data_IF_722371633200
#
_entry.id   IF_722371633200
#
_cell.length_a   1.000
_cell.length_b   1.000
_cell.length_c   1.000
_cell.angle_alpha   90.00
_cell.angle_beta   90.00
_cell.angle_gamma   90.00
#
_symmetry.space_group_name_H-M   'P 1'
#
loop_
_entity.id
_entity.type
_entity.pdbx_description
1 polymer ?
#
# COMPACT_ATOMS: atom_id res chain seq x y z
N UNK A 1 -6.31 33.28 -13.28
CA UNK A 1 -6.17 31.95 -12.96
C UNK A 1 -7.40 31.22 -13.51
N UNK A 2 -7.54 30.55 -14.63
CA UNK A 2 -8.24 29.50 -15.08
C UNK A 2 -8.50 28.20 -14.33
N UNK A 3 -9.52 28.33 -13.46
CA UNK A 3 -9.37 26.98 -13.03
C UNK A 3 -10.08 26.27 -14.09
N UNK A 4 -9.57 25.17 -14.50
CA UNK A 4 -9.96 24.14 -15.41
C UNK A 4 -11.24 23.13 -14.56
N UNK A 5 -12.66 23.58 -14.65
CA UNK A 5 -13.47 23.01 -14.21
C UNK A 5 -12.93 21.95 -14.74
N UNK A 6 -12.92 20.49 -14.17
CA UNK A 6 -12.66 19.14 -14.43
C UNK A 6 -13.66 18.85 -14.93
N UNK A 7 -13.77 18.49 -16.64
CA UNK A 7 -14.99 17.69 -16.95
C UNK A 7 -15.63 16.70 -16.46
N UNK A 8 -16.86 17.12 -16.68
CA UNK A 8 -18.02 16.01 -15.66
C UNK A 8 -17.91 14.70 -16.27
N UNK A 9 -16.81 14.22 -16.81
CA UNK A 9 -16.85 12.71 -17.60
C UNK A 9 -15.16 12.08 -17.20
N UNK A 10 -14.46 12.75 -15.91
CA UNK A 10 -13.26 12.23 -15.58
C UNK A 10 -13.41 11.61 -14.55
N UNK A 11 -13.65 9.99 -15.03
CA UNK A 11 -13.52 9.33 -13.70
C UNK A 11 -12.21 8.55 -13.07
N UNK A 12 -12.19 9.23 -11.56
CA UNK A 12 -10.87 8.50 -10.96
C UNK A 12 -11.36 7.22 -10.22
N UNK A 13 -10.32 6.19 -10.16
CA UNK A 13 -10.39 4.89 -9.82
C UNK A 13 -9.02 4.97 -8.47
N UNK A 14 -9.64 4.29 -7.56
CA UNK A 14 -8.54 4.25 -6.18
C UNK A 14 -8.61 2.42 -6.16
N UNK A 15 -7.34 2.04 -6.32
CA UNK A 15 -7.14 0.65 -6.12
C UNK A 15 -6.32 0.52 -5.02
N UNK A 16 -7.02 -0.57 -4.10
CA UNK A 16 -5.81 -1.12 -2.98
C UNK A 16 -6.08 -2.37 -3.61
N UNK A 17 -5.43 -2.74 -2.46
CA UNK A 17 -4.92 -4.59 -2.72
C UNK A 17 -5.81 -5.57 -1.37
N UNK A 18 -6.14 -4.48 -0.43
CA UNK A 18 -6.97 -5.19 0.49
C UNK A 18 -8.36 -4.72 0.56
N UNK A 19 -9.56 -5.43 1.34
CA UNK A 19 -10.96 -4.85 0.86
C UNK A 19 -10.98 -4.25 2.83
N UNK A 20 -9.98 -3.83 3.40
CA UNK A 20 -9.86 -2.98 4.35
C UNK A 20 -9.95 -1.77 4.30
N UNK A 21 -8.67 -1.14 3.48
CA UNK A 21 -8.02 -0.17 2.55
C UNK A 21 -9.16 0.43 1.82
N UNK A 22 -10.35 -0.38 1.47
CA UNK A 22 -11.08 -0.11 0.35
C UNK A 22 -12.16 0.51 1.20
N UNK A 23 -12.41 -0.03 1.98
CA UNK A 23 -12.99 0.49 3.29
C UNK A 23 -12.83 1.95 3.51
N UNK A 24 -11.57 1.88 4.55
CA UNK A 24 -11.34 3.57 4.74
C UNK A 24 -11.34 4.39 3.93
N UNK A 25 -10.56 4.55 2.79
CA UNK A 25 -10.90 5.02 1.12
C UNK A 25 -12.13 5.71 1.32
N UNK A 26 -13.19 4.45 1.27
CA UNK A 26 -14.49 4.87 0.81
C UNK A 26 -15.20 5.92 1.83
N UNK A 27 -14.64 5.68 3.13
CA UNK A 27 -15.22 6.61 4.44
C UNK A 27 -14.28 7.94 4.30
N UNK A 28 -13.41 7.82 4.09
CA UNK A 28 -12.51 8.82 4.06
C UNK A 28 -12.96 10.22 2.71
N UNK A 29 -13.47 9.29 1.37
CA UNK A 29 -14.57 9.95 0.48
C UNK A 29 -15.69 10.79 0.85
N UNK A 30 -16.30 10.16 1.70
CA UNK A 30 -17.30 10.12 2.21
C UNK A 30 -17.42 11.36 3.26
N UNK A 31 -16.71 11.09 3.99
CA UNK A 31 -15.85 12.08 5.09
C UNK A 31 -16.35 13.65 4.07
N UNK A 32 -15.13 13.66 3.53
CA UNK A 32 -14.88 14.93 2.71
C UNK A 32 -16.15 15.48 1.71
N UNK A 33 -17.17 14.50 1.99
CA UNK A 33 -18.01 15.04 0.81
C UNK A 33 -17.99 14.82 -0.97
N UNK A 34 -16.81 13.79 -0.98
CA UNK A 34 -16.84 13.66 -2.38
C UNK A 34 -17.81 13.16 -2.94
N UNK A 35 -18.53 13.71 -3.76
CA UNK A 35 -19.91 12.97 -4.95
C UNK A 35 -19.19 11.58 -5.46
N UNK A 36 -20.28 10.92 -4.62
CA UNK A 36 -20.49 9.63 -5.26
C UNK A 36 -21.31 9.51 -6.72
N UNK A 37 -21.60 10.61 -6.43
CA UNK A 37 -23.46 10.04 -7.43
C UNK A 37 -23.62 9.96 -9.18
N UNK A 38 -22.31 10.07 -9.42
CA UNK A 38 -21.80 10.46 -11.35
C UNK A 38 -21.13 9.53 -11.17
N UNK A 39 -20.59 8.75 -10.26
CA UNK A 39 -19.52 7.37 -10.64
C UNK A 39 -18.31 7.73 -10.99
N UNK A 40 -18.03 8.80 -10.66
CA UNK A 40 -16.84 9.83 -10.82
C UNK A 40 -15.26 9.26 -9.93
N UNK A 41 -15.93 8.76 -8.90
CA UNK A 41 -14.96 8.38 -7.84
C UNK A 41 -15.15 7.27 -7.58
N UNK A 42 -14.18 5.89 -7.40
CA UNK A 42 -14.63 4.76 -6.93
C UNK A 42 -13.49 4.13 -6.73
N UNK A 43 -13.80 3.71 -5.41
CA UNK A 43 -12.66 2.54 -4.49
C UNK A 43 -12.98 1.17 -4.72
N UNK A 44 -11.97 0.51 -5.14
CA UNK A 44 -12.32 -0.83 -5.84
C UNK A 44 -10.82 -2.07 -4.99
N UNK A 45 -10.86 -3.01 -4.96
CA UNK A 45 -10.01 -4.14 -4.66
C UNK A 45 -9.46 -4.23 -5.93
N UNK A 46 -8.21 -4.77 -6.41
CA UNK A 46 -7.58 -4.82 -7.55
C UNK A 46 -8.01 -6.91 -7.75
N UNK A 47 -8.51 -7.71 -6.85
CA UNK A 47 -8.87 -8.77 -6.77
C UNK A 47 -10.82 -8.77 -7.33
N UNK A 48 -10.91 -7.21 -6.68
CA UNK A 48 -12.79 -7.36 -7.21
C UNK A 48 -12.47 -6.96 -8.64
N UNK A 49 -11.72 -6.31 -8.84
CA UNK A 49 -11.58 -5.48 -10.25
C UNK A 49 -11.57 -6.57 -11.35
N UNK A 50 -10.34 -7.43 -10.98
CA UNK A 50 -10.41 -9.07 -11.94
C UNK A 50 -11.09 -9.10 -12.26
N UNK A 51 -12.17 -9.46 -11.18
CA UNK A 51 -12.82 -10.74 -11.68
C UNK A 51 -14.42 -9.76 -12.60
N UNK A 52 -14.23 -8.52 -12.52
CA UNK A 52 -15.35 -7.77 -12.65
C UNK A 52 -15.04 -6.85 -14.05
N UNK A 53 -13.79 -7.35 -14.65
CA UNK A 53 -13.54 -6.17 -15.93
C UNK A 53 -14.50 -6.15 -17.11
N UNK A 54 -15.48 -7.38 -17.10
CA UNK A 54 -16.29 -7.10 -18.35
C UNK A 54 -17.70 -6.49 -17.85
N UNK A 55 -17.87 -6.22 -16.57
CA UNK A 55 -19.19 -5.48 -15.61
C UNK A 55 -18.69 -4.00 -15.97
N UNK A 56 -17.49 -3.52 -16.45
CA UNK A 56 -17.46 -1.85 -15.96
C UNK A 56 -17.50 -1.37 -17.53
N UNK A 57 -18.37 -0.75 -17.86
CA UNK A 57 -17.88 -0.01 -19.67
C UNK A 57 -17.67 1.40 -19.43
N UNK A 58 -17.01 1.93 -18.37
CA UNK A 58 -16.44 3.25 -18.05
C UNK A 58 -14.90 3.44 -17.92
N UNK A 59 -14.38 3.71 -19.15
CA UNK A 59 -12.76 3.75 -19.01
C UNK A 59 -12.33 4.96 -17.51
N UNK A 60 -11.71 5.06 -16.83
CA UNK A 60 -10.83 5.68 -15.91
C UNK A 60 -9.74 6.76 -16.76
N UNK A 61 -10.57 8.14 -15.99
CA UNK A 61 -9.18 8.97 -16.47
C UNK A 61 -8.47 8.94 -15.75
N UNK A 62 -8.27 8.64 -14.43
CA UNK A 62 -6.57 8.35 -13.87
C UNK A 62 -7.25 7.37 -12.89
N UNK A 63 -5.83 6.51 -12.64
CA UNK A 63 -6.01 5.77 -11.59
C UNK A 63 -4.80 5.87 -10.76
N UNK A 64 -5.69 5.81 -9.45
CA UNK A 64 -4.48 5.63 -8.34
C UNK A 64 -4.25 4.25 -7.76
N UNK A 65 -2.78 4.35 -7.60
CA UNK A 65 -2.71 2.56 -6.47
C UNK A 65 -2.60 2.75 -5.29
N UNK A 66 -2.92 2.75 -3.89
CA UNK A 66 -2.65 2.76 -2.89
C UNK A 66 -1.49 0.99 -2.84
N UNK A 67 -0.28 2.11 -1.77
CA UNK A 67 0.71 0.34 -1.69
C UNK A 67 1.22 0.05 -2.93
N UNK A 68 1.92 1.15 -3.92
CA UNK A 68 2.45 0.52 -5.63
C UNK A 68 3.09 -0.74 -5.33
N UNK A 69 3.22 -0.66 -4.25
CA UNK A 69 4.52 -1.54 -4.41
C UNK A 69 4.59 -2.94 -4.62
N UNK A 70 3.11 -3.37 -4.04
CA UNK A 70 2.49 -4.58 -4.83
C UNK A 70 2.34 -4.57 -6.25
N UNK A 71 2.22 -3.51 -7.08
CA UNK A 71 1.37 -3.44 -8.61
C UNK A 71 2.31 -4.07 -9.31
N UNK A 72 3.40 -4.75 -8.93
CA UNK A 72 3.81 -5.49 -10.46
C UNK A 72 3.64 -7.23 -9.76
N UNK A 73 1.87 -7.08 -9.64
CA UNK A 73 1.18 -8.59 -9.50
C UNK A 73 0.84 -8.53 -11.24
N UNK A 74 -0.01 -9.58 -11.92
CA UNK A 74 -0.35 -9.74 -13.07
C UNK A 74 -1.36 -8.83 -13.47
N UNK A 75 -2.15 -8.82 -12.44
CA UNK A 75 -3.17 -8.22 -12.24
C UNK A 75 -3.17 -6.71 -12.64
N UNK A 76 -2.06 -6.37 -11.76
CA UNK A 76 -2.33 -4.53 -12.43
C UNK A 76 -1.52 -4.33 -14.00
N UNK A 77 -0.75 -5.55 -14.24
CA UNK A 77 -0.49 -5.55 -15.96
C UNK A 77 -1.52 -5.64 -16.25
N UNK A 78 -2.25 -6.19 -16.25
CA UNK A 78 -3.65 -6.26 -17.07
C UNK A 78 -4.77 -5.21 -16.79
N UNK A 79 -4.32 -4.39 -15.61
CA UNK A 79 -5.11 -2.98 -15.37
C UNK A 79 -4.71 -2.29 -16.57
N UNK A 80 -3.00 -2.02 -16.63
CA UNK A 80 -2.92 -1.10 -17.59
C UNK A 80 -2.79 -1.37 -19.08
N UNK A 81 -2.53 -2.60 -19.41
CA UNK A 81 -3.14 -3.09 -21.11
C UNK A 81 -4.32 -2.64 -21.37
N UNK A 82 -5.53 -2.91 -20.52
CA UNK A 82 -7.23 -2.40 -20.37
C UNK A 82 -7.31 -1.13 -20.61
N UNK A 83 -6.58 -0.37 -19.87
CA UNK A 83 -6.42 1.42 -20.06
C UNK A 83 -5.31 1.94 -20.04
N UNK A 84 -5.04 2.14 -21.03
CA UNK A 84 -3.57 2.99 -21.46
C UNK A 84 -3.45 3.99 -21.88
N UNK A 85 -4.89 4.69 -21.72
CA UNK A 85 -5.40 6.35 -21.98
C UNK A 85 -5.42 6.65 -20.65
N UNK A 86 -5.63 6.27 -19.07
CA UNK A 86 -5.86 6.55 -18.31
C UNK A 86 -4.52 6.86 -17.31
N UNK A 87 -4.35 8.20 -16.90
CA UNK A 87 -3.33 8.46 -16.47
C UNK A 87 -3.11 7.74 -15.06
N UNK A 88 -1.56 7.54 -14.63
CA UNK A 88 -1.14 6.71 -13.36
C UNK A 88 -0.75 7.11 -12.25
N UNK A 89 -1.17 7.04 -11.14
CA UNK A 89 -0.66 7.39 -10.12
C UNK A 89 -0.21 6.35 -8.90
N UNK A 90 1.13 5.78 -8.32
CA UNK A 90 1.45 5.12 -7.39
C UNK A 90 1.47 5.78 -5.88
N UNK A 91 1.39 5.36 -5.17
CA UNK A 91 1.46 6.04 -3.55
C UNK A 91 2.09 4.78 -3.24
N UNK A 92 3.18 4.83 -2.29
CA UNK A 92 3.87 4.34 -1.38
C UNK A 92 4.92 4.87 -0.33
N UNK A 93 4.60 4.43 0.84
CA UNK A 93 5.71 4.68 1.42
C UNK A 93 7.24 3.83 1.55
N UNK A 94 7.54 2.97 0.49
CA UNK A 94 8.51 2.30 0.58
C UNK A 94 8.62 1.71 -0.97
N UNK A 95 9.18 2.82 -1.59
CA UNK A 95 9.73 2.54 -2.96
C UNK A 95 10.37 1.44 -3.45
N UNK A 96 10.80 0.56 -2.28
CA UNK A 96 11.79 -0.44 -3.04
C UNK A 96 11.22 -1.42 -2.58
N UNK A 97 11.42 -2.94 -3.03
CA UNK A 97 10.76 -4.07 -3.22
C UNK A 97 12.21 -4.80 -2.13
N UNK A 98 11.66 -5.68 -1.57
CA UNK A 98 12.47 -7.17 -1.17
C UNK A 98 13.17 -7.53 -2.15
N UNK A 99 12.70 -7.99 -3.21
CA UNK A 99 13.30 -8.33 -4.08
C UNK A 99 14.07 -7.87 -5.27
N UNK A 100 14.26 -6.63 -4.99
CA UNK A 100 15.07 -5.41 -5.55
C UNK A 100 14.28 -4.70 -6.98
N UNK A 101 13.57 -5.53 -7.75
CA UNK A 101 12.55 -4.98 -8.88
C UNK A 101 12.32 -4.12 -8.84
N UNK A 102 12.26 -2.82 -9.78
CA UNK A 102 12.50 -1.72 -9.50
C UNK A 102 10.90 -1.52 -10.08
N UNK A 103 10.36 -0.23 -10.47
CA UNK A 103 8.96 -0.06 -10.32
C UNK A 103 8.75 0.50 -11.86
N UNK A 104 9.80 0.51 -12.76
CA UNK A 104 10.24 0.98 -14.51
C UNK A 104 9.23 0.38 -15.15
N UNK A 105 8.81 -0.60 -14.60
CA UNK A 105 8.02 -1.42 -16.09
C UNK A 105 6.38 -1.22 -15.96
N UNK A 106 6.25 -0.13 -14.82
CA UNK A 106 4.60 0.48 -14.71
C UNK A 106 4.96 1.62 -14.22
N UNK A 107 5.77 2.52 -13.88
CA UNK A 107 5.57 4.05 -13.88
C UNK A 107 6.69 4.71 -14.35
N UNK A 108 6.93 5.57 -15.15
CA UNK A 108 8.07 6.28 -15.39
C UNK A 108 8.80 7.36 -15.06
N UNK A 109 8.40 7.76 -14.07
CA UNK A 109 8.94 8.25 -12.71
C UNK A 109 8.40 8.18 -11.39
N UNK A 110 9.56 8.76 -10.67
CA UNK A 110 9.71 8.29 -9.39
C UNK A 110 9.83 10.29 -8.42
N UNK A 111 8.75 9.71 -7.91
CA UNK A 111 8.63 11.33 -7.15
C UNK A 111 9.23 11.00 -5.27
N UNK A 112 10.05 11.53 -5.11
CA UNK A 112 10.75 11.31 -3.34
C UNK A 112 10.11 11.93 -2.54
N UNK A 113 9.75 12.23 -1.86
CA UNK A 113 9.72 13.61 -0.56
C UNK A 113 11.16 13.54 0.14
N UNK A 114 10.66 14.16 0.78
CA UNK A 114 12.25 14.38 2.18
C UNK A 114 12.27 13.51 2.63
N UNK A 115 13.56 13.31 3.20
CA UNK A 115 14.00 12.43 4.36
C UNK A 115 12.95 12.18 5.52
N UNK A 116 12.70 11.42 6.60
CA UNK A 116 12.57 11.32 7.76
C UNK A 116 13.50 12.02 8.36
N UNK A 117 14.92 12.11 8.35
CA UNK A 117 15.81 12.95 9.04
C UNK A 117 15.45 14.31 9.06
N UNK A 118 15.16 15.33 7.32
CA UNK A 118 14.69 16.30 7.26
C UNK A 118 13.41 16.90 7.75
N UNK A 119 12.55 15.96 7.77
CA UNK A 119 11.22 16.06 8.56
C UNK A 119 11.31 16.05 10.16
N UNK A 120 12.33 15.32 10.17
CA UNK A 120 12.47 15.53 11.81
C UNK A 120 13.61 17.32 11.99
N UNK A 121 14.31 17.48 11.41
CA UNK A 121 15.27 19.41 11.66
C UNK A 121 13.89 19.84 11.27
N UNK A 122 13.32 19.73 10.37
CA UNK A 122 12.16 20.95 10.21
C UNK A 122 10.65 20.89 11.28
N UNK A 123 10.64 20.45 12.56
CA UNK A 123 9.95 20.05 13.28
C UNK A 123 8.41 19.67 13.02
N UNK A 124 8.34 18.89 11.81
CA UNK A 124 7.59 18.21 11.30
C UNK A 124 7.01 16.70 12.06
N UNK A 125 8.01 16.41 12.58
CA UNK A 125 8.09 14.83 13.28
C UNK A 125 8.90 14.81 14.23
N UNK A 126 8.42 14.18 15.16
CA UNK A 126 8.99 14.33 16.43
C UNK A 126 10.39 13.19 16.23
N UNK A 127 11.81 13.58 17.74
CA UNK A 127 12.46 12.58 17.53
C UNK A 127 12.17 11.45 17.87
N UNK A 128 12.85 10.62 17.84
CA UNK A 128 12.35 8.65 18.08
C UNK A 128 13.30 8.44 18.71
N UNK A 129 13.78 7.42 19.65
CA UNK A 129 14.52 6.32 19.91
C UNK A 129 14.11 5.24 19.41
N UNK A 130 15.04 4.67 18.37
CA UNK A 130 15.43 3.21 18.13
C UNK A 130 15.18 1.94 18.84
N UNK A 131 14.62 0.98 19.76
CA UNK A 131 14.76 0.25 20.46
C UNK A 131 14.99 -1.27 19.46
N UNK A 132 15.71 -2.05 19.05
CA UNK A 132 15.49 -2.98 18.39
C UNK A 132 15.70 -4.60 19.89
N UNK A 133 15.05 -6.06 19.27
CA UNK A 133 15.40 -7.06 19.60
C UNK A 133 16.92 -7.11 19.73
N UNK A 134 17.62 -7.23 20.51
CA UNK A 134 18.92 -7.76 21.23
C UNK A 134 19.40 -8.85 20.27
N UNK A 135 20.65 -8.66 19.51
CA UNK A 135 20.87 -10.07 18.76
C UNK A 135 21.70 -10.43 19.68
N UNK A 136 20.89 -12.28 19.20
CA UNK A 136 21.64 -13.42 20.09
C UNK A 136 20.05 -13.74 21.26
N UNK A 137 19.63 -13.11 21.42
CA UNK A 137 18.11 -13.23 21.99
C UNK A 137 17.11 -14.32 21.68
N UNK A 138 17.21 -14.93 22.94
CA UNK A 138 16.16 -15.64 22.04
C UNK A 138 14.72 -15.65 20.78
N UNK A 139 14.21 -14.54 21.19
CA UNK A 139 13.40 -13.67 20.43
C UNK A 139 13.87 -13.64 19.02
N UNK A 140 15.37 -13.52 18.89
CA UNK A 140 15.61 -13.21 17.66
C UNK A 140 15.99 -14.48 17.03
N UNK A 141 16.48 -15.73 17.44
CA UNK A 141 16.20 -17.16 17.16
C UNK A 141 15.12 -17.37 16.56
N UNK A 142 13.98 -17.04 17.38
CA UNK A 142 12.88 -17.21 16.82
C UNK A 142 12.40 -16.47 15.54
N UNK A 143 12.92 -15.38 15.48
CA UNK A 143 12.72 -14.80 14.16
C UNK A 143 13.73 -15.13 13.07
N UNK A 144 14.58 -15.36 13.27
CA UNK A 144 15.90 -16.08 12.42
C UNK A 144 14.88 -17.54 11.79
N UNK A 145 14.53 -18.22 12.61
CA UNK A 145 14.17 -19.92 12.20
C UNK A 145 12.87 -19.55 11.54
N UNK A 146 12.42 -18.00 10.81
CA UNK A 146 11.17 -18.18 9.93
C UNK A 146 12.03 -18.00 8.41
N UNK A 147 11.08 -19.32 7.96
CA UNK A 147 12.46 -19.31 6.61
C UNK A 147 10.90 -19.19 5.01
N UNK A 148 9.88 -19.65 5.50
CA UNK A 148 8.81 -19.01 4.24
C UNK A 148 8.25 -17.93 4.17
N UNK A 149 8.64 -17.54 3.23
CA UNK A 149 8.32 -16.25 2.26
C UNK A 149 6.65 -16.39 1.80
N UNK A 150 6.28 -14.87 1.68
CA UNK A 150 5.10 -14.99 0.66
C UNK A 150 5.45 -14.53 -0.94
N UNK A 151 5.14 -14.55 -1.62
CA UNK A 151 5.08 -14.13 -2.96
C UNK A 151 5.40 -12.32 -3.13
N UNK A 152 5.37 -11.49 -1.63
CA UNK A 152 5.87 -10.64 -2.07
C UNK A 152 6.92 -10.43 -1.31
N UNK A 153 7.27 -11.45 -0.72
CA UNK A 153 8.74 -11.70 0.05
C UNK A 153 8.39 -11.73 1.56
N UNK A 154 7.33 -11.25 1.81
CA UNK A 154 7.44 -11.08 3.44
C UNK A 154 7.40 -12.12 3.78
N UNK A 155 7.37 -12.63 5.26
CA UNK A 155 7.05 -14.11 5.66
C UNK A 155 5.60 -14.16 6.22
N UNK A 156 4.85 -15.79 5.93
CA UNK A 156 4.49 -16.12 5.53
C UNK A 156 3.34 -16.12 6.74
N UNK A 157 2.19 -15.09 7.14
CA UNK A 157 1.59 -15.19 8.76
C UNK A 157 1.24 -16.29 9.28
N UNK A 158 0.91 -17.61 8.31
CA UNK A 158 0.86 -19.04 9.24
C UNK A 158 1.79 -19.20 9.88
N UNK A 159 3.10 -18.99 9.49
CA UNK A 159 4.38 -19.77 10.02
C UNK A 159 5.09 -18.54 10.98
N UNK A 160 4.74 -17.17 11.15
CA UNK A 160 4.86 -16.45 12.04
C UNK A 160 3.77 -16.81 13.36
N UNK A 161 2.33 -16.42 13.59
CA UNK A 161 1.40 -17.17 14.00
C UNK A 161 2.51 -18.55 14.69
N UNK A 162 2.72 -19.01 14.26
CA UNK A 162 2.81 -20.77 14.90
C UNK A 162 4.19 -20.36 15.89
N UNK A 163 4.97 -19.84 15.31
CA UNK A 163 6.59 -19.76 15.83
C UNK A 163 6.35 -18.28 16.85
N UNK A 164 5.78 -17.44 17.06
CA UNK A 164 5.64 -16.23 17.47
C UNK A 164 4.60 -15.65 18.44
N UNK A 165 3.72 -16.30 17.96
CA UNK A 165 2.28 -16.18 18.81
C UNK A 165 2.25 -17.22 20.15
N UNK A 166 3.27 -16.95 21.08
CA UNK A 166 3.25 -17.92 21.70
C UNK A 166 3.55 -16.99 23.07
N UNK A 167 2.39 -17.40 23.92
CA UNK A 167 2.70 -16.88 25.27
C UNK A 167 3.96 -16.15 25.85
N UNK A 168 4.87 -16.86 26.04
CA UNK A 168 6.17 -16.58 26.68
C UNK A 168 6.69 -14.99 25.73
N UNK A 169 6.72 -15.44 24.37
CA UNK A 169 6.98 -14.70 23.64
C UNK A 169 6.81 -13.19 23.58
N UNK A 170 4.92 -13.26 23.31
CA UNK A 170 4.38 -11.87 23.72
C UNK A 170 4.62 -11.27 25.35
N UNK A 171 4.55 -12.16 26.38
CA UNK A 171 4.85 -11.27 27.49
C UNK A 171 6.38 -10.54 27.59
N UNK A 172 7.29 -11.60 27.20
CA UNK A 172 8.28 -10.95 26.80
C UNK A 172 8.83 -9.28 25.82
N UNK A 173 7.56 -9.50 25.20
CA UNK A 173 7.77 -8.48 23.80
C UNK A 173 6.77 -7.09 24.61
N UNK A 174 6.05 -7.53 25.54
CA UNK A 174 5.10 -6.31 26.54
C UNK A 174 6.14 -6.00 27.25
N UNK A 175 6.75 -6.88 28.51
CA UNK A 175 8.05 -6.00 28.97
C UNK A 175 8.74 -4.95 28.40
N UNK A 176 9.24 -5.14 27.14
CA UNK A 176 10.20 -4.88 26.57
C UNK A 176 9.18 -3.35 26.02
N UNK A 177 8.15 -3.11 26.22
CA UNK A 177 8.07 -1.81 25.97
C UNK A 177 7.01 -1.22 26.56
N UNK A 178 7.38 -2.00 27.82
CA UNK A 178 6.89 -1.41 29.30
C UNK A 178 7.80 -0.31 29.97
N UNK A 179 9.25 -0.23 29.46
CA UNK A 179 10.44 0.32 30.53
C UNK A 179 10.73 1.30 29.05
#
# INVERSE_FOLDING_TARGET
RRQRQMCIRDSVWIIAHRRELVEQIENTIARYGIRKEDGQVRAMSIQWLSRHWNDIHNAPALIVIDEAHHALAESYKELWARYPHAKKLGMTATPCRLNRKGFTDLFDTLVISDSIADFISEGWLSVFDYASIKPDSDDQKLIDSLSKRSWDGDFQIKEMNAVLNKRPTIERLYESVRH
#
